data_IF_599993535755
#
_entry.id   IF_599993535755
#
_cell.length_a   1.000
_cell.length_b   1.000
_cell.length_c   1.000
_cell.angle_alpha   90.00
_cell.angle_beta   90.00
_cell.angle_gamma   90.00
#
_symmetry.space_group_name_H-M   'P 1'
#
loop_
_entity.id
_entity.type
_entity.pdbx_description
1 polymer ?
#
# COMPACT_ATOMS: atom_id res chain seq x y z
N UNK A 1 -20.33 28.33 56.48
CA UNK A 1 -20.58 27.39 55.28
C UNK A 1 -20.70 28.83 54.05
N UNK A 2 -20.08 28.18 53.52
CA UNK A 2 -19.70 28.98 51.80
C UNK A 2 -20.71 28.40 50.57
N UNK A 3 -21.16 28.84 49.93
CA UNK A 3 -22.27 28.08 48.46
C UNK A 3 -20.88 27.76 47.59
N UNK A 4 -21.38 26.21 46.94
CA UNK A 4 -20.69 25.90 46.25
C UNK A 4 -20.71 26.52 44.66
N UNK A 5 -19.18 27.08 44.61
CA UNK A 5 -19.73 27.91 43.05
C UNK A 5 -19.77 26.53 41.60
N UNK A 6 -21.09 27.34 41.40
CA UNK A 6 -22.07 26.82 39.74
C UNK A 6 -20.39 26.63 39.20
N UNK A 7 -20.07 25.20 38.56
CA UNK A 7 -19.47 24.47 37.40
C UNK A 7 -20.37 25.21 35.84
N UNK A 8 -19.70 26.34 35.37
CA UNK A 8 -19.91 26.53 34.33
C UNK A 8 -19.47 25.92 33.01
N UNK A 9 -20.12 25.12 32.36
CA UNK A 9 -20.26 23.91 31.22
C UNK A 9 -19.53 25.05 29.59
N UNK A 10 -18.59 24.22 29.49
CA UNK A 10 -17.61 24.82 28.21
C UNK A 10 -18.90 24.77 26.98
N UNK A 11 -18.94 26.15 26.66
CA UNK A 11 -19.73 26.52 25.91
C UNK A 11 -19.27 25.65 24.41
N UNK A 12 -20.15 24.67 23.82
CA UNK A 12 -19.74 24.45 22.11
C UNK A 12 -19.67 25.10 21.52
N UNK A 13 -18.64 25.67 20.46
CA UNK A 13 -17.80 25.97 19.51
C UNK A 13 -19.52 25.48 18.55
N UNK A 14 -19.27 26.76 17.51
CA UNK A 14 -20.15 26.58 16.33
C UNK A 14 -19.76 25.44 15.41
N UNK A 15 -20.15 24.99 14.62
CA UNK A 15 -19.76 24.16 13.79
C UNK A 15 -19.47 24.67 12.76
N UNK A 16 -17.49 25.07 12.37
CA UNK A 16 -16.69 25.54 11.66
C UNK A 16 -17.28 25.28 10.41
N UNK A 17 -17.49 26.26 9.45
CA UNK A 17 -18.06 26.22 7.86
C UNK A 17 -16.90 24.76 7.30
N UNK A 18 -17.45 23.92 6.44
CA UNK A 18 -16.46 23.59 5.32
C UNK A 18 -15.84 24.22 4.26
N UNK A 19 -14.28 24.47 4.42
CA UNK A 19 -13.26 25.03 4.09
C UNK A 19 -13.69 25.08 2.28
N UNK A 20 -13.94 23.59 1.68
CA UNK A 20 -14.33 23.63 0.70
C UNK A 20 -15.58 24.50 -0.17
N UNK A 21 -16.83 24.64 0.73
CA UNK A 21 -18.13 24.97 0.76
C UNK A 21 -17.55 26.63 0.74
N UNK A 22 -17.08 26.86 1.65
CA UNK A 22 -16.36 28.41 2.01
C UNK A 22 -15.67 28.65 0.71
N UNK A 23 -15.04 28.41 0.14
CA UNK A 23 -14.14 28.40 -1.21
C UNK A 23 -15.23 28.28 -2.54
N UNK A 24 -15.50 28.09 -2.40
CA UNK A 24 -17.05 27.82 -3.76
C UNK A 24 -17.80 29.40 -3.25
N UNK A 25 -18.22 29.02 -2.43
CA UNK A 25 -19.50 30.33 -2.03
C UNK A 25 -18.62 31.86 -2.20
N UNK A 26 -17.25 31.62 -1.62
CA UNK A 26 -16.22 33.37 -2.43
C UNK A 26 -16.19 33.26 -3.75
N UNK A 27 -15.69 32.03 -4.53
CA UNK A 27 -15.60 31.69 -5.88
C UNK A 27 -16.63 31.97 -6.69
N UNK A 28 -18.14 31.67 -6.52
CA UNK A 28 -19.24 32.02 -7.12
C UNK A 28 -19.57 33.64 -7.09
N UNK A 29 -19.38 34.02 -6.35
CA UNK A 29 -19.65 35.51 -6.07
C UNK A 29 -18.39 36.70 -7.11
N UNK A 30 -17.14 35.94 -7.15
CA UNK A 30 -16.30 36.37 -8.03
C UNK A 30 -16.77 36.67 -9.15
N UNK A 31 -17.11 35.16 -9.31
CA UNK A 31 -17.03 34.58 -11.04
C UNK A 31 -18.69 34.50 -11.71
N UNK A 32 -19.22 34.60 -10.95
CA UNK A 32 -20.38 34.87 -11.32
C UNK A 32 -21.57 35.53 -10.72
N UNK A 33 -21.08 36.97 -10.89
CA UNK A 33 -21.83 38.38 -10.16
C UNK A 33 -22.99 38.36 -11.22
N UNK A 34 -24.07 37.55 -10.14
CA UNK A 34 -25.79 38.25 -10.74
C UNK A 34 -25.77 36.17 -10.85
N UNK A 35 -25.51 35.22 -10.41
CA UNK A 35 -25.85 34.15 -10.03
C UNK A 35 -26.97 33.86 -8.67
N UNK A 36 -28.10 33.65 -9.30
CA UNK A 36 -29.37 33.21 -8.39
C UNK A 36 -28.59 32.31 -7.48
N UNK A 37 -28.98 32.83 -6.02
CA UNK A 37 -28.31 32.08 -4.92
C UNK A 37 -29.11 30.63 -4.65
N UNK A 38 -30.20 30.23 -5.27
CA UNK A 38 -30.68 28.80 -5.47
C UNK A 38 -30.06 28.13 -6.40
N UNK A 39 -29.61 28.23 -7.17
CA UNK A 39 -28.42 27.64 -8.45
C UNK A 39 -27.81 27.27 -7.98
N UNK A 40 -26.59 28.76 -7.49
CA UNK A 40 -25.28 28.35 -6.77
C UNK A 40 -25.80 27.68 -5.31
N UNK A 41 -26.42 27.13 -4.57
CA UNK A 41 -27.15 26.07 -3.39
C UNK A 41 -27.18 24.94 -4.12
N UNK A 42 -27.73 24.92 -5.31
CA UNK A 42 -27.95 24.00 -5.72
C UNK A 42 -26.56 22.60 -6.45
N UNK A 43 -25.71 23.33 -7.03
CA UNK A 43 -24.36 23.26 -6.99
C UNK A 43 -23.75 23.00 -5.90
N UNK A 44 -23.47 23.64 -5.06
CA UNK A 44 -22.81 23.45 -3.56
C UNK A 44 -23.11 22.11 -2.93
N UNK A 45 -24.32 21.95 -3.02
CA UNK A 45 -25.09 21.11 -2.69
C UNK A 45 -24.19 19.71 -2.87
N UNK A 46 -23.96 19.35 -4.40
CA UNK A 46 -23.45 18.57 -4.78
C UNK A 46 -21.69 18.52 -4.96
N UNK A 47 -20.98 19.57 -4.36
CA UNK A 47 -19.43 19.93 -4.17
C UNK A 47 -19.06 18.85 -3.10
N UNK A 48 -17.54 18.27 -3.26
CA UNK A 48 -16.83 17.61 -2.49
C UNK A 48 -17.15 18.29 -1.04
N UNK A 49 -17.68 16.99 0.14
CA UNK A 49 -17.22 17.29 1.30
C UNK A 49 -15.79 17.13 2.33
N UNK A 50 -15.54 15.92 1.60
CA UNK A 50 -14.04 15.10 2.10
C UNK A 50 -12.94 15.37 1.41
N UNK A 51 -11.77 15.63 2.02
CA UNK A 51 -10.51 15.22 1.31
C UNK A 51 -9.79 14.94 1.96
N UNK A 52 -8.90 14.21 1.54
CA UNK A 52 -7.44 13.50 2.04
C UNK A 52 -5.73 14.82 1.71
N UNK A 53 -5.37 14.84 2.56
CA UNK A 53 -3.98 15.75 2.49
C UNK A 53 -3.12 14.88 2.50
N UNK A 54 -1.99 14.83 1.37
CA UNK A 54 -0.80 14.05 1.55
C UNK A 54 0.17 14.79 1.10
N UNK A 55 0.77 15.54 2.01
CA UNK A 55 1.23 16.86 1.61
C UNK A 55 2.34 16.79 0.71
N UNK A 56 2.55 17.80 0.13
CA UNK A 56 1.61 19.14 -0.10
C UNK A 56 0.58 19.04 -0.95
N UNK A 57 -0.21 17.78 -1.08
CA UNK A 57 -1.33 18.07 -2.40
C UNK A 57 -2.57 17.71 -0.88
N UNK A 58 -3.50 17.93 -1.67
CA UNK A 58 -4.92 17.46 -1.20
C UNK A 58 -5.72 16.50 -2.39
N UNK A 59 -6.22 15.95 -2.16
CA UNK A 59 -6.92 14.43 -2.93
C UNK A 59 -8.29 14.61 -2.30
N UNK A 60 -8.79 15.20 -3.59
CA UNK A 60 -10.33 15.09 -3.86
C UNK A 60 -11.14 13.48 -3.67
N UNK A 61 -12.16 13.18 -3.34
CA UNK A 61 -12.71 11.63 -3.59
C UNK A 61 -13.21 11.50 -5.25
N UNK A 62 -13.38 10.00 -5.75
CA UNK A 62 -13.77 9.52 -6.99
C UNK A 62 -14.82 10.27 -7.21
N UNK A 63 -15.07 11.03 -8.05
CA UNK A 63 -16.44 11.59 -8.82
C UNK A 63 -16.31 12.90 -8.35
N UNK A 64 -15.36 14.06 -7.49
CA UNK A 64 -15.26 15.03 -6.92
C UNK A 64 -15.68 15.94 -8.44
N UNK A 65 -16.69 17.42 -8.06
CA UNK A 65 -16.93 18.07 -9.21
C UNK A 65 -17.01 16.79 -10.71
N UNK A 66 -17.69 15.89 -10.59
CA UNK A 66 -17.88 14.87 -11.99
C UNK A 66 -19.65 15.10 -12.14
N UNK A 67 -20.51 15.51 -11.49
CA UNK A 67 -21.88 15.68 -11.72
C UNK A 67 -21.53 16.42 -13.32
N UNK A 68 -22.82 16.31 -14.24
CA UNK A 68 -23.30 17.08 -15.23
C UNK A 68 -23.23 18.54 -15.30
N UNK A 69 -23.60 18.70 -14.14
CA UNK A 69 -23.90 20.47 -13.37
C UNK A 69 -22.52 20.92 -13.20
N UNK A 70 -21.61 20.59 -12.38
CA UNK A 70 -20.36 20.41 -12.52
C UNK A 70 -19.66 20.86 -13.67
N UNK A 71 -19.37 20.04 -14.81
CA UNK A 71 -18.76 19.68 -15.34
C UNK A 71 -19.11 21.00 -16.88
N UNK A 72 -20.44 21.06 -16.53
CA UNK A 72 -21.02 22.23 -17.45
C UNK A 72 -20.18 23.76 -17.20
N UNK A 73 -20.29 23.86 -15.88
CA UNK A 73 -19.92 25.01 -15.12
C UNK A 73 -18.24 25.13 -15.32
N UNK A 74 -17.21 24.53 -15.25
CA UNK A 74 -16.09 24.10 -15.07
C UNK A 74 -15.59 23.93 -16.45
N UNK A 75 -16.50 23.58 -17.63
CA UNK A 75 -16.27 23.86 -19.28
C UNK A 75 -16.66 25.25 -19.81
N UNK A 76 -16.99 25.79 -19.03
CA UNK A 76 -17.28 27.82 -19.45
C UNK A 76 -17.01 28.36 -18.75
N UNK A 77 -16.41 27.69 -17.62
CA UNK A 77 -15.26 29.19 -17.04
C UNK A 77 -14.12 29.05 -17.52
N UNK A 78 -13.52 30.17 -17.63
CA UNK A 78 -12.21 30.53 -17.91
C UNK A 78 -11.10 30.10 -17.27
N UNK A 79 -9.50 29.95 -17.74
CA UNK A 79 -8.41 29.64 -16.67
C UNK A 79 -8.24 30.80 -15.37
N UNK A 80 -8.59 31.87 -15.60
CA UNK A 80 -8.87 32.59 -14.61
C UNK A 80 -9.26 32.68 -13.18
N UNK A 81 -10.26 32.49 -13.73
CA UNK A 81 -11.62 32.06 -12.74
C UNK A 81 -11.53 30.54 -12.16
N UNK A 82 -11.11 29.81 -12.58
CA UNK A 82 -11.03 28.34 -12.57
C UNK A 82 -8.99 28.22 -11.76
N UNK A 83 -8.69 29.00 -11.53
CA UNK A 83 -7.38 29.28 -11.03
C UNK A 83 -7.68 29.72 -9.78
N UNK A 84 -8.54 30.53 -9.66
CA UNK A 84 -8.95 31.28 -8.51
C UNK A 84 -9.60 30.07 -7.72
N UNK A 85 -10.75 29.39 -8.23
CA UNK A 85 -11.38 28.46 -7.62
C UNK A 85 -10.21 27.45 -7.04
N UNK A 86 -9.42 27.16 -7.73
CA UNK A 86 -8.71 25.84 -7.16
C UNK A 86 -7.77 26.59 -6.05
N UNK A 87 -7.34 28.00 -6.46
CA UNK A 87 -6.60 28.35 -5.04
C UNK A 87 -7.32 28.96 -3.74
N UNK A 88 -8.16 29.19 -4.22
CA UNK A 88 -9.25 29.47 -2.88
C UNK A 88 -9.44 27.96 -2.05
N UNK A 89 -9.82 27.04 -3.11
CA UNK A 89 -9.99 26.07 -1.91
C UNK A 89 -8.71 25.12 -1.14
N UNK A 90 -7.46 25.24 -1.98
CA UNK A 90 -5.92 25.05 -1.27
C UNK A 90 -6.13 26.10 -0.16
N UNK A 91 -6.47 27.41 -0.41
CA UNK A 91 -6.15 28.09 0.70
C UNK A 91 -6.52 28.12 2.06
N UNK A 92 -8.29 27.32 1.82
CA UNK A 92 -9.07 27.38 2.92
C UNK A 92 -8.66 26.29 3.63
N UNK A 93 -8.55 25.00 2.76
CA UNK A 93 -7.78 23.54 3.17
C UNK A 93 -6.47 24.20 3.93
N UNK A 94 -5.33 24.62 3.82
CA UNK A 94 -3.96 24.96 4.19
C UNK A 94 -4.34 25.64 5.56
N UNK A 95 -5.19 26.45 5.89
CA UNK A 95 -5.64 27.39 6.88
C UNK A 95 -5.73 26.34 8.06
N UNK A 96 -7.02 25.42 7.54
CA UNK A 96 -7.49 24.70 8.70
C UNK A 96 -6.81 23.51 8.86
N UNK A 97 -5.44 22.93 7.77
CA UNK A 97 -4.39 22.16 7.81
C UNK A 97 -3.24 22.62 8.85
N UNK A 98 -3.01 24.00 8.80
CA UNK A 98 -2.16 24.36 9.56
C UNK A 98 -0.70 23.97 8.62
N UNK A 99 -0.89 23.60 7.06
CA UNK A 99 0.03 23.41 6.35
C UNK A 99 -0.21 24.35 4.62
N UNK A 100 1.09 24.37 4.30
CA UNK A 100 1.18 24.82 3.24
C UNK A 100 0.79 23.72 2.22
N UNK A 101 -0.42 23.80 1.27
CA UNK A 101 -0.73 22.58 0.15
C UNK A 101 -0.51 23.70 -1.02
N UNK A 102 0.00 22.75 -2.15
CA UNK A 102 -0.10 23.68 -3.26
C UNK A 102 -0.62 22.73 -4.34
N UNK A 103 -1.10 21.53 -4.19
CA UNK A 103 -1.80 20.92 -5.45
C UNK A 103 -2.76 20.20 -5.37
N UNK A 104 -3.79 20.24 -6.07
CA UNK A 104 -4.84 19.59 -6.08
C UNK A 104 -5.41 18.39 -7.03
N UNK A 105 -5.58 17.08 -6.85
CA UNK A 105 -6.58 16.71 -7.80
C UNK A 105 -7.15 15.60 -7.21
N UNK A 106 -8.37 15.04 -8.33
CA UNK A 106 -9.07 14.06 -7.92
C UNK A 106 -8.57 12.59 -8.43
N UNK A 107 -8.96 11.63 -7.16
CA UNK A 107 -8.32 10.34 -7.19
C UNK A 107 -9.71 9.65 -8.05
N UNK A 108 -9.22 8.59 -8.91
CA UNK A 108 -10.13 7.97 -9.68
C UNK A 108 -9.31 6.19 -9.78
N UNK A 109 -10.18 5.41 -9.91
CA UNK A 109 -9.96 4.09 -10.11
C UNK A 109 -8.31 3.94 -10.72
N UNK A 110 -7.72 2.99 -10.61
CA UNK A 110 -6.65 2.36 -11.30
C UNK A 110 -7.17 1.21 -11.93
N UNK A 111 -7.28 1.65 -13.43
CA UNK A 111 -7.69 0.70 -14.46
C UNK A 111 -6.74 -0.32 -14.26
N UNK A 112 -7.53 -1.78 -14.40
CA UNK A 112 -7.01 -3.30 -14.58
C UNK A 112 -5.66 -2.67 -16.39
N UNK A 113 -6.73 -2.28 -17.23
CA UNK A 113 -5.88 -2.06 -18.18
C UNK A 113 -5.74 -0.90 -18.46
N UNK A 114 -4.53 -0.84 -19.92
CA UNK A 114 -4.09 0.46 -20.28
C UNK A 114 -5.27 0.63 -21.43
N UNK A 115 -5.56 1.60 -21.10
CA UNK A 115 -6.43 2.66 -22.53
C UNK A 115 -6.05 2.25 -23.81
N UNK A 116 -6.21 1.69 -24.70
CA UNK A 116 -5.92 1.24 -26.04
C UNK A 116 -6.24 2.93 -27.20
N UNK A 117 -5.05 3.54 -27.21
CA UNK A 117 -4.72 4.66 -28.22
C UNK A 117 -5.41 4.66 -29.19
N UNK A 118 -6.84 4.98 -29.23
CA UNK A 118 -7.63 5.50 -30.68
C UNK A 118 -6.90 6.61 -31.08
N UNK A 119 -5.97 5.99 -32.20
CA UNK A 119 -5.29 7.11 -33.33
C UNK A 119 -6.30 7.39 -33.94
N UNK A 120 -6.70 8.91 -34.14
CA UNK A 120 -7.82 9.69 -35.28
C UNK A 120 -6.92 9.35 -36.47
N UNK A 121 -6.90 8.49 -37.41
CA UNK A 121 -6.44 8.61 -38.38
C UNK A 121 -7.30 9.03 -39.86
N UNK A 122 -6.14 10.66 -39.96
CA UNK A 122 -6.78 10.94 -40.47
C UNK A 122 -7.09 10.53 -42.09
N UNK A 123 -8.50 10.43 -42.64
CA UNK A 123 -8.36 10.23 -43.66
C UNK A 123 -7.61 9.05 -44.67
N UNK A 124 -8.14 8.04 -44.64
CA UNK A 124 -7.71 6.67 -45.30
C UNK A 124 -8.51 5.76 -44.75
N UNK A 125 -9.74 4.81 -45.51
CA UNK A 125 -9.40 3.39 -45.62
C UNK A 125 -9.26 2.53 -44.67
N UNK A 126 -10.09 2.93 -42.94
CA UNK A 126 -9.74 1.82 -42.06
C UNK A 126 -9.92 0.65 -42.05
N UNK A 127 -8.56 -0.28 -41.80
CA UNK A 127 -8.51 -1.43 -41.32
C UNK A 127 -9.01 -1.49 -39.38
N UNK A 128 -9.78 -1.05 -38.74
CA UNK A 128 -9.87 -1.53 -37.88
C UNK A 128 -9.19 -2.38 -37.32
N UNK A 129 -7.97 -2.20 -37.01
CA UNK A 129 -6.90 -2.99 -36.04
C UNK A 129 -7.34 -2.26 -33.97
N UNK A 130 -8.45 -2.94 -33.57
CA UNK A 130 -8.82 -2.97 -32.49
C UNK A 130 -7.53 -3.83 -31.68
N UNK A 131 -6.57 -2.86 -31.45
CA UNK A 131 -5.44 -2.95 -30.06
C UNK A 131 -5.87 -3.25 -29.47
N UNK A 132 -5.49 -5.00 -28.64
CA UNK A 132 -5.99 -5.29 -27.48
C UNK A 132 -5.50 -4.77 -26.23
N UNK A 133 -6.47 -4.31 -24.99
CA UNK A 133 -6.11 -3.80 -24.28
C UNK A 133 -4.99 -4.51 -23.55
N UNK A 134 -4.18 -3.67 -23.04
CA UNK A 134 -2.84 -4.49 -22.53
C UNK A 134 -3.31 -4.25 -20.73
N UNK A 135 -2.36 -5.05 -19.96
CA UNK A 135 -2.87 -5.41 -18.18
C UNK A 135 -2.16 -4.26 -18.35
N UNK A 136 -2.48 -3.21 -16.92
CA UNK A 136 -2.12 -2.53 -16.55
C UNK A 136 -0.85 -3.00 -15.61
N UNK A 137 -0.04 -3.82 -15.94
CA UNK A 137 0.94 -4.61 -14.71
C UNK A 137 1.86 -3.33 -13.79
N UNK A 138 2.33 -2.06 -14.41
CA UNK A 138 2.63 -1.38 -13.41
C UNK A 138 1.92 -0.84 -12.17
N UNK A 139 0.48 -0.80 -12.29
CA UNK A 139 -0.50 0.21 -11.94
C UNK A 139 -0.87 1.24 -11.98
N UNK A 140 -0.45 1.46 -12.81
CA UNK A 140 0.15 3.30 -12.93
C UNK A 140 -1.70 4.04 -13.19
N UNK A 141 -1.94 5.04 -12.38
CA UNK A 141 -2.78 5.96 -12.19
C UNK A 141 -3.33 6.55 -12.57
N UNK A 142 -3.33 6.31 -13.97
CA UNK A 142 -3.97 7.10 -15.10
C UNK A 142 -5.04 7.72 -15.03
N UNK A 143 -5.84 7.28 -14.15
CA UNK A 143 -6.89 8.40 -13.96
C UNK A 143 -7.13 9.54 -12.81
N UNK A 144 -5.87 9.50 -12.24
CA UNK A 144 -5.51 10.69 -11.70
C UNK A 144 -5.72 12.52 -12.63
N UNK A 145 -7.07 13.04 -12.31
CA UNK A 145 -7.67 14.09 -12.59
C UNK A 145 -6.54 15.36 -11.84
N UNK A 146 -5.53 15.67 -12.22
CA UNK A 146 -4.68 17.01 -11.52
C UNK A 146 -5.52 17.88 -12.16
N UNK A 147 -5.90 19.02 -11.41
CA UNK A 147 -7.00 20.05 -11.12
C UNK A 147 -5.98 21.51 -10.93
N UNK A 148 -5.07 21.52 -10.36
CA UNK A 148 -4.15 22.31 -9.98
C UNK A 148 -2.61 22.30 -9.31
N UNK A 149 -2.30 22.73 -9.74
CA UNK A 149 -0.26 22.56 -9.54
C UNK A 149 0.70 22.13 -10.83
N UNK A 150 1.61 21.51 -10.49
CA UNK A 150 2.76 21.41 -11.69
C UNK A 150 2.81 19.93 -10.41
N UNK A 151 2.57 18.87 -11.62
CA UNK A 151 2.64 17.33 -11.21
C UNK A 151 3.78 17.18 -11.82
N UNK A 152 4.90 17.51 -11.95
CA UNK A 152 5.82 17.33 -13.35
C UNK A 152 5.45 16.72 -14.83
N UNK A 153 6.31 16.43 -15.61
CA UNK A 153 6.37 16.19 -16.83
C UNK A 153 5.50 15.14 -17.13
N UNK A 154 4.42 14.96 -18.25
CA UNK A 154 3.36 13.99 -18.53
C UNK A 154 3.88 12.43 -19.20
N UNK A 155 5.18 12.74 -19.57
CA UNK A 155 5.80 11.62 -19.74
C UNK A 155 7.38 12.06 -19.64
N UNK A 156 8.07 10.76 -19.84
CA UNK A 156 9.38 10.63 -19.77
C UNK A 156 10.39 10.61 -21.42
N UNK A 157 11.22 11.08 -21.56
CA UNK A 157 11.73 11.60 -22.87
C UNK A 157 12.34 9.75 -23.50
N UNK A 158 13.33 8.89 -22.98
CA UNK A 158 12.84 7.99 -22.67
C UNK A 158 12.51 6.92 -21.82
N UNK A 159 11.51 6.21 -22.35
CA UNK A 159 10.69 5.42 -22.06
C UNK A 159 11.12 4.15 -21.75
N UNK A 160 12.47 3.63 -22.73
CA UNK A 160 13.11 2.62 -22.74
C UNK A 160 13.91 2.22 -21.48
N UNK A 161 14.81 3.43 -21.36
CA UNK A 161 16.19 3.90 -20.61
C UNK A 161 14.97 4.08 -19.20
N UNK A 162 14.17 4.05 -18.99
CA UNK A 162 13.35 4.72 -17.46
C UNK A 162 13.83 5.59 -17.46
N UNK A 163 13.21 6.39 -16.00
CA UNK A 163 13.24 7.68 -15.47
C UNK A 163 14.98 7.88 -15.32
N UNK A 164 15.57 9.13 -15.67
CA UNK A 164 16.56 10.00 -15.69
C UNK A 164 16.31 10.15 -13.99
N UNK A 165 17.50 10.94 -13.47
CA UNK A 165 17.29 11.86 -12.04
C UNK A 165 16.63 13.30 -12.15
N UNK A 166 16.88 13.49 -13.45
CA UNK A 166 16.00 15.15 -13.77
C UNK A 166 14.81 14.77 -13.83
N UNK A 167 14.33 13.65 -14.16
CA UNK A 167 12.98 13.13 -14.15
C UNK A 167 12.35 12.98 -12.77
N UNK A 168 12.79 12.49 -11.64
CA UNK A 168 12.83 12.40 -10.30
C UNK A 168 12.80 13.89 -10.04
N UNK A 169 13.41 14.56 -10.01
CA UNK A 169 13.65 15.89 -9.84
C UNK A 169 12.73 17.06 -9.54
N UNK A 170 11.92 16.77 -11.12
CA UNK A 170 10.81 17.64 -11.71
C UNK A 170 9.58 17.14 -11.40
N UNK A 171 9.39 15.73 -10.70
CA UNK A 171 8.03 15.32 -10.55
C UNK A 171 8.01 15.77 -9.16
N UNK A 172 6.41 15.91 -8.95
CA UNK A 172 5.76 15.87 -7.44
C UNK A 172 5.61 14.89 -6.54
N UNK A 173 6.41 15.13 -5.97
CA UNK A 173 6.37 14.10 -4.48
C UNK A 173 5.52 14.55 -3.36
N UNK A 174 4.79 13.33 -3.29
CA UNK A 174 3.89 13.21 -1.72
C UNK A 174 4.00 12.97 -0.48
N UNK A 175 3.87 12.78 0.58
CA UNK A 175 3.92 12.03 1.64
C UNK A 175 2.50 12.33 2.40
N UNK A 176 2.82 10.83 3.44
CA UNK A 176 2.31 10.78 4.64
C UNK A 176 2.85 10.18 5.53
N UNK A 177 2.05 9.86 6.85
CA UNK A 177 2.31 9.28 8.01
C UNK A 177 1.57 8.51 8.27
N UNK A 178 1.99 7.05 8.04
CA UNK A 178 0.78 5.96 8.86
C UNK A 178 2.31 5.26 10.33
N UNK A 179 0.99 5.03 11.37
CA UNK A 179 1.82 4.08 12.21
C UNK A 179 3.41 4.30 12.84
N UNK A 180 3.51 6.16 12.82
CA UNK A 180 4.53 6.70 12.50
C UNK A 180 5.58 6.43 11.45
N UNK A 181 5.40 5.91 10.24
CA UNK A 181 5.97 5.55 9.44
C UNK A 181 5.99 6.28 7.92
N UNK A 182 6.97 7.40 7.40
CA UNK A 182 6.80 8.17 6.53
C UNK A 182 6.82 7.27 4.63
N UNK A 183 6.05 7.60 4.31
CA UNK A 183 5.49 6.96 3.11
C UNK A 183 5.83 7.92 1.95
N UNK A 184 6.31 7.87 0.84
CA UNK A 184 6.25 9.00 -0.36
C UNK A 184 6.13 8.21 -1.37
N UNK A 185 5.42 8.73 -2.61
CA UNK A 185 5.10 8.64 -4.15
C UNK A 185 4.76 9.61 -5.12
N UNK A 186 5.38 9.40 -6.06
CA UNK A 186 4.93 10.42 -6.94
C UNK A 186 2.97 10.09 -7.52
N UNK A 187 2.56 10.91 -7.28
CA UNK A 187 0.89 10.57 -7.45
C UNK A 187 0.70 10.64 -9.24
N UNK A 188 1.41 11.07 -10.08
CA UNK A 188 1.33 10.90 -11.44
C UNK A 188 1.63 9.74 -11.98
N UNK A 189 2.61 8.98 -11.58
CA UNK A 189 3.51 7.62 -11.60
C UNK A 189 3.59 6.12 -10.95
N UNK A 190 2.77 6.24 -9.46
CA UNK A 190 2.66 5.62 -8.46
C UNK A 190 1.64 5.54 -7.42
N UNK A 191 1.06 4.51 -7.13
CA UNK A 191 -0.25 4.58 -6.02
C UNK A 191 0.48 4.37 -4.81
N UNK A 192 -0.55 5.13 -3.75
CA UNK A 192 -0.80 4.80 -2.60
C UNK A 192 -2.30 5.10 -2.04
N UNK A 193 -2.58 3.37 -1.87
CA UNK A 193 -3.49 2.57 -0.74
C UNK A 193 -3.12 2.83 0.73
N UNK A 194 -4.29 4.27 1.26
CA UNK A 194 -4.42 4.38 2.73
C UNK A 194 -5.13 3.17 3.17
N UNK A 195 -5.99 2.64 2.54
CA UNK A 195 -6.96 1.35 3.34
C UNK A 195 -5.98 0.54 3.54
N UNK A 196 -4.79 -0.15 3.17
CA UNK A 196 -3.99 -1.43 3.76
C UNK A 196 -3.69 -0.62 5.20
N UNK A 197 -3.76 0.16 5.92
CA UNK A 197 -3.18 0.69 7.09
C UNK A 197 -3.61 -0.45 8.27
N UNK A 198 -4.30 -1.10 8.30
CA UNK A 198 -5.16 -2.11 9.32
C UNK A 198 -4.22 -3.20 9.40
N UNK A 199 -4.03 -3.48 7.87
CA UNK A 199 -2.89 -5.22 7.70
C UNK A 199 -1.21 -4.35 8.27
N UNK A 200 -0.63 -2.87 7.85
CA UNK A 200 0.67 -2.64 8.64
C UNK A 200 0.88 -2.55 9.92
N UNK A 201 -0.42 -2.69 10.60
CA UNK A 201 -0.49 -2.19 11.96
C UNK A 201 -0.24 -4.18 12.45
N UNK A 202 -1.62 -4.66 11.97
CA UNK A 202 -1.43 -6.03 11.95
C UNK A 202 0.24 -6.60 12.39
N UNK A 203 1.26 -6.44 11.14
CA UNK A 203 2.43 -7.04 10.54
C UNK A 203 2.70 -6.34 11.78
N UNK A 204 2.91 -4.82 12.21
CA UNK A 204 4.09 -4.56 12.86
C UNK A 204 3.85 -5.08 14.39
N UNK A 205 2.50 -5.33 14.88
CA UNK A 205 2.29 -6.09 15.94
C UNK A 205 2.38 -7.70 15.98
N UNK A 206 2.79 -8.58 15.11
CA UNK A 206 2.54 -9.69 14.56
C UNK A 206 3.37 -10.82 15.52
N UNK A 207 4.14 -10.06 16.11
CA UNK A 207 5.30 -10.61 17.15
C UNK A 207 5.05 -10.26 18.46
N UNK A 208 4.08 -9.21 18.36
CA UNK A 208 4.18 -8.79 20.22
C UNK A 208 3.40 -9.63 20.70
N UNK A 209 3.59 -10.39 22.19
CA UNK A 209 2.61 -11.31 22.99
C UNK A 209 1.23 -10.69 23.54
N UNK A 210 0.77 -9.73 22.49
CA UNK A 210 -0.62 -8.81 22.76
C UNK A 210 -1.61 -9.68 22.45
N UNK A 211 -1.21 -10.88 22.04
CA UNK A 211 -2.76 -11.72 21.21
C UNK A 211 -3.13 -12.83 22.33
N UNK A 212 -2.14 -12.88 23.75
CA UNK A 212 -1.96 -13.29 24.71
C UNK A 212 -3.39 -13.03 25.42
N UNK A 213 -3.25 -11.74 25.44
CA UNK A 213 -4.45 -10.76 26.21
C UNK A 213 -5.35 -11.13 26.07
N UNK A 214 -5.74 -11.17 24.82
CA UNK A 214 -7.33 -11.08 23.93
C UNK A 214 -8.23 -12.62 24.56
N UNK A 215 -8.12 -13.79 24.73
CA UNK A 215 -8.61 -14.34 25.00
C UNK A 215 -9.05 -14.66 26.76
N UNK A 216 -8.16 -14.22 27.14
CA UNK A 216 -8.39 -14.58 28.72
C UNK A 216 -9.61 -13.06 29.21
N UNK A 217 -9.80 -12.18 28.70
CA UNK A 217 -10.51 -10.75 28.64
C UNK A 217 -11.96 -11.29 28.64
N UNK A 218 -12.46 -12.28 27.04
CA UNK A 218 -13.40 -13.14 26.69
C UNK A 218 -13.57 -13.79 27.57
N UNK A 219 -12.96 -14.58 28.19
CA UNK A 219 -13.17 -15.66 28.96
C UNK A 219 -13.69 -15.47 30.45
N UNK A 220 -13.22 -14.58 30.75
CA UNK A 220 -13.46 -13.81 31.97
C UNK A 220 -15.01 -13.11 31.77
N UNK A 221 -15.51 -12.62 30.60
CA UNK A 221 -16.55 -12.42 30.26
C UNK A 221 -17.81 -13.16 29.82
N UNK A 222 -17.49 -14.39 29.20
CA UNK A 222 -18.23 -15.32 29.34
C UNK A 222 -18.66 -15.93 30.66
N UNK A 223 -17.33 -16.62 31.41
CA UNK A 223 -17.86 -17.53 32.48
C UNK A 223 -18.89 -16.66 33.54
N UNK A 224 -19.22 -15.30 33.16
CA UNK A 224 -20.26 -14.91 34.16
C UNK A 224 -21.57 -15.04 33.38
N UNK A 225 -22.29 -15.52 32.32
CA UNK A 225 -23.10 -15.74 31.73
C UNK A 225 -23.22 -17.55 31.38
N UNK A 226 -23.95 -18.29 32.64
CA UNK A 226 -24.11 -19.84 32.45
C UNK A 226 -24.18 -19.93 31.16
N UNK A 227 -23.91 -20.40 30.21
CA UNK A 227 -23.95 -21.17 28.88
C UNK A 227 -23.22 -22.59 28.54
N UNK A 228 -23.66 -23.64 28.67
CA UNK A 228 -22.77 -25.56 28.66
C UNK A 228 -22.15 -25.06 27.41
N UNK A 229 -20.90 -25.96 27.44
CA UNK A 229 -20.08 -25.65 26.69
C UNK A 229 -20.04 -26.75 25.30
N UNK A 230 -20.55 -26.10 23.90
CA UNK A 230 -20.88 -26.49 22.84
C UNK A 230 -18.81 -27.08 22.51
N UNK A 231 -18.61 -28.65 22.46
CA UNK A 231 -17.56 -29.44 21.81
C UNK A 231 -17.16 -28.89 20.43
N UNK A 232 -16.88 -27.96 20.03
CA UNK A 232 -16.28 -27.75 18.44
C UNK A 232 -15.33 -27.02 18.57
N UNK A 233 -13.70 -27.67 18.62
CA UNK A 233 -12.75 -27.09 18.17
C UNK A 233 -11.31 -27.42 19.22
N UNK A 234 -11.11 -28.02 19.39
CA UNK A 234 -9.59 -28.19 19.89
C UNK A 234 -8.71 -29.17 18.88
N UNK A 235 -8.32 -27.94 17.93
CA UNK A 235 -6.57 -28.00 17.58
C UNK A 235 -5.65 -27.01 18.08
N UNK A 236 -5.65 -26.77 19.50
CA UNK A 236 -4.47 -25.81 20.37
C UNK A 236 -3.30 -26.05 19.93
N UNK A 237 -2.71 -25.55 18.90
CA UNK A 237 -1.37 -25.14 18.64
C UNK A 237 -0.77 -23.64 18.80
N UNK A 238 -1.53 -22.59 18.75
CA UNK A 238 -0.87 -20.90 18.44
C UNK A 238 -1.54 -20.41 19.81
N UNK A 239 -0.41 -20.47 20.39
CA UNK A 239 0.43 -19.04 20.35
C UNK A 239 2.27 -19.21 20.62
N UNK A 240 2.57 -19.60 20.44
CA UNK A 240 4.44 -19.91 20.73
C UNK A 240 5.35 -19.66 19.51
N UNK A 241 4.90 -20.04 18.57
CA UNK A 241 5.17 -19.73 17.25
C UNK A 241 5.80 -18.55 16.43
N UNK A 242 4.50 -17.66 16.98
CA UNK A 242 4.50 -15.64 16.47
C UNK A 242 5.22 -15.18 17.85
N UNK A 243 5.51 -15.33 19.01
CA UNK A 243 6.34 -15.16 19.91
C UNK A 243 7.57 -14.56 19.90
N UNK A 244 8.15 -13.99 19.32
CA UNK A 244 9.51 -12.86 19.06
C UNK A 244 10.03 -11.98 19.77
N UNK A 245 10.82 -11.50 20.58
CA UNK A 245 11.23 -10.33 21.16
C UNK A 245 11.83 -9.18 20.16
N UNK A 246 11.36 -8.23 19.83
CA UNK A 246 11.91 -7.17 18.82
C UNK A 246 13.62 -7.54 18.58
N UNK A 247 14.43 -7.14 19.54
CA UNK A 247 15.53 -8.12 19.60
C UNK A 247 16.21 -9.41 18.99
N UNK A 248 15.88 -10.22 18.74
CA UNK A 248 15.63 -11.36 18.00
C UNK A 248 15.51 -11.21 16.79
N UNK A 249 14.53 -10.38 16.44
CA UNK A 249 14.06 -9.77 15.09
C UNK A 249 14.95 -9.13 14.12
N UNK A 250 16.11 -8.39 14.75
CA UNK A 250 17.20 -7.35 14.70
C UNK A 250 18.13 -7.97 13.36
N UNK A 251 18.32 -9.39 13.66
CA UNK A 251 19.19 -10.09 12.93
C UNK A 251 18.36 -10.79 11.56
N UNK A 252 17.11 -11.41 11.72
CA UNK A 252 16.55 -11.87 10.65
C UNK A 252 16.00 -11.32 8.84
N UNK A 253 16.11 -11.73 8.49
CA UNK A 253 15.70 -11.49 6.88
C UNK A 253 13.69 -11.36 6.86
N UNK A 254 13.29 -10.20 6.61
CA UNK A 254 11.96 -10.23 5.22
C UNK A 254 12.14 -9.88 3.86
N UNK A 255 11.25 -10.73 2.96
CA UNK A 255 11.47 -10.89 1.67
C UNK A 255 10.19 -10.30 0.89
N UNK A 256 10.04 -9.13 0.51
CA UNK A 256 8.98 -8.75 -0.33
C UNK A 256 9.05 -8.74 -1.87
N UNK A 257 8.46 -9.22 -2.16
CA UNK A 257 8.19 -9.71 -4.02
C UNK A 257 7.39 -8.67 -4.86
N UNK A 258 6.44 -7.73 -3.71
CA UNK A 258 5.86 -6.57 -4.94
C UNK A 258 6.16 -5.33 -4.02
N UNK A 259 7.05 -4.88 -3.63
CA UNK A 259 7.35 -3.62 -2.45
C UNK A 259 6.86 -2.63 -2.79
N UNK A 260 6.84 -2.21 -3.90
CA UNK A 260 5.64 -0.36 -4.11
C UNK A 260 6.84 0.36 -4.04
N UNK A 261 6.27 1.40 -2.92
CA UNK A 261 6.84 2.58 -2.45
C UNK A 261 7.56 2.38 -1.06
N UNK A 262 7.04 0.93 -0.85
CA UNK A 262 7.78 0.50 0.51
C UNK A 262 6.34 0.13 1.67
N UNK A 263 5.09 -0.70 1.19
CA UNK A 263 4.05 -0.71 1.29
C UNK A 263 4.32 -1.34 3.04
N UNK A 264 4.78 -2.62 2.71
CA UNK A 264 5.09 -3.55 3.94
C UNK A 264 7.02 -3.98 4.33
N UNK A 265 8.14 -3.33 3.32
CA UNK A 265 8.93 -3.32 3.56
C UNK A 265 8.99 -2.57 4.18
N UNK A 266 8.40 -1.25 4.74
CA UNK A 266 8.61 -0.90 5.95
C UNK A 266 8.34 -1.07 7.24
N UNK A 267 7.30 -1.79 7.49
CA UNK A 267 6.95 -2.41 8.33
C UNK A 267 7.96 -3.28 9.20
N UNK A 268 8.80 -4.14 7.81
CA UNK A 268 9.38 -5.01 8.17
C UNK A 268 11.11 -3.94 9.08
N UNK A 269 11.46 -3.06 8.03
CA UNK A 269 12.05 -2.54 8.75
C UNK A 269 12.28 -1.88 10.28
N UNK A 270 10.74 -1.55 10.39
CA UNK A 270 10.42 -0.76 11.47
C UNK A 270 10.79 -1.94 12.73
N UNK A 271 10.08 -3.06 12.88
CA UNK A 271 10.50 -4.40 13.42
C UNK A 271 12.14 -4.59 13.60
N UNK A 272 12.99 -4.14 13.17
CA UNK A 272 14.49 -3.77 13.13
C UNK A 272 15.11 -5.07 11.93
N UNK A 273 14.17 -5.60 11.55
CA UNK A 273 14.64 -6.92 10.35
C UNK A 273 15.71 -6.06 9.10
N UNK A 274 15.94 -6.79 8.60
CA UNK A 274 16.97 -6.72 7.53
C UNK A 274 15.98 -6.95 5.69
N UNK A 275 15.54 -6.35 4.62
CA UNK A 275 14.99 -6.59 3.89
C UNK A 275 15.43 -6.78 2.70
N UNK A 276 15.31 -7.68 2.28
CA UNK A 276 15.28 -7.72 0.37
C UNK A 276 14.23 -7.86 0.00
N UNK A 277 13.97 -6.65 -1.23
CA UNK A 277 12.57 -6.46 -2.12
C UNK A 277 12.77 -6.48 -3.20
N UNK A 278 11.29 -6.12 -4.24
CA UNK A 278 11.32 -6.54 -5.55
C UNK A 278 10.84 -5.38 -5.88
N UNK A 279 10.80 -4.47 -6.73
CA UNK A 279 9.82 -3.93 -7.55
C UNK A 279 10.13 -3.52 -9.01
N UNK A 280 9.37 -3.19 -10.11
CA UNK A 280 9.41 -3.26 -11.46
C UNK A 280 9.53 -2.12 -11.64
N UNK A 281 8.52 -1.11 -10.56
CA UNK A 281 8.53 0.59 -11.28
C UNK A 281 9.79 1.08 -10.69
N UNK A 282 10.59 1.95 -11.81
CA UNK A 282 11.84 2.58 -11.21
C UNK A 282 11.09 3.99 -10.52
N UNK A 283 9.97 4.61 -10.18
CA UNK A 283 9.09 5.34 -9.56
C UNK A 283 8.69 4.95 -8.58
N UNK A 284 8.49 3.75 -7.87
CA UNK A 284 7.90 3.31 -7.18
C UNK A 284 9.33 2.49 -6.15
N UNK A 285 10.35 2.30 -6.76
CA UNK A 285 11.89 1.99 -5.69
C UNK A 285 12.31 3.66 -5.48
N UNK A 286 11.90 4.86 -7.05
CA UNK A 286 12.67 5.77 -5.55
C UNK A 286 11.41 6.67 -4.73
N UNK A 287 10.56 5.97 -4.48
CA UNK A 287 9.27 6.49 -3.83
C UNK A 287 9.90 5.60 -2.25
N UNK A 288 9.86 4.46 -2.40
CA UNK A 288 10.65 3.87 -1.60
C UNK A 288 12.05 4.15 -0.75
N UNK A 289 13.04 4.47 -1.63
CA UNK A 289 14.14 5.35 -1.44
C UNK A 289 13.71 6.59 -0.51
N UNK A 290 13.16 7.42 -1.09
CA UNK A 290 12.84 8.22 -0.71
C UNK A 290 11.89 8.71 1.00
N UNK A 291 11.28 7.33 0.84
CA UNK A 291 10.39 7.19 2.48
C UNK A 291 11.20 6.22 3.28
N UNK A 292 12.26 5.63 3.10
CA UNK A 292 12.95 5.06 3.86
C UNK A 292 14.18 5.50 4.47
N UNK A 293 14.69 6.94 3.35
CA UNK A 293 15.35 8.02 4.09
C UNK A 293 14.59 8.97 5.00
N UNK A 294 13.33 9.51 4.88
CA UNK A 294 12.46 9.91 5.53
C UNK A 294 12.30 9.37 7.15
N UNK A 295 12.47 7.87 6.83
CA UNK A 295 12.18 7.21 8.65
C UNK A 295 13.33 6.68 9.14
N UNK A 296 15.01 7.58 8.40
CA UNK A 296 16.18 7.16 9.46
C UNK A 296 16.98 5.80 8.88
N UNK A 297 16.28 4.73 7.93
CA UNK A 297 16.53 3.77 7.38
C UNK A 297 17.60 3.53 6.49
N UNK A 298 18.71 2.83 6.38
CA UNK A 298 19.62 2.56 5.09
C UNK A 298 18.87 1.82 3.73
N UNK A 299 19.28 2.34 2.55
CA UNK A 299 18.75 1.63 1.86
C UNK A 299 19.39 1.51 0.20
N UNK A 300 19.65 0.65 0.01
CA UNK A 300 20.38 -0.07 -1.45
C UNK A 300 19.09 0.04 -2.84
N UNK A 301 19.54 0.91 -3.72
CA UNK A 301 19.27 0.09 -5.29
C UNK A 301 19.67 -0.39 -6.34
N UNK A 302 19.53 -1.81 -6.23
CA UNK A 302 20.33 -2.55 -7.36
C UNK A 302 19.54 -2.72 -8.19
N UNK A 303 20.32 -1.95 -9.53
CA UNK A 303 19.73 -1.90 -11.11
C UNK A 303 20.96 -1.67 -12.06
N UNK A 304 19.99 -2.43 -13.46
CA UNK A 304 21.28 -1.95 -14.55
C UNK A 304 22.09 -3.35 -14.06
N UNK A 305 23.60 -2.63 -14.85
CA UNK A 305 24.41 -4.10 -15.02
C UNK A 305 24.71 -4.76 -13.54
N UNK A 306 24.53 -3.97 -12.40
CA UNK A 306 24.12 -4.48 -11.38
C UNK A 306 23.52 -5.84 -10.92
N UNK A 307 22.63 -5.62 -11.92
CA UNK A 307 21.87 -7.01 -11.83
C UNK A 307 21.94 -8.28 -12.63
N UNK A 308 23.28 -7.95 -13.47
CA UNK A 308 23.53 -8.99 -14.41
C UNK A 308 24.81 -10.58 -13.09
N UNK A 309 24.52 -11.43 -13.95
CA UNK A 309 24.67 -12.75 -13.15
C UNK A 309 26.25 -12.95 -12.84
N UNK A 310 27.40 -11.56 -13.30
CA UNK A 310 28.63 -11.61 -13.00
C UNK A 310 28.63 -10.37 -11.97
N UNK A 311 28.20 -9.97 -11.45
CA UNK A 311 28.49 -8.95 -10.36
C UNK A 311 28.34 -9.56 -8.78
N UNK A 312 29.00 -9.64 -8.28
CA UNK A 312 29.93 -10.12 -7.11
C UNK A 312 28.43 -10.34 -6.03
N UNK A 313 28.13 -11.06 -4.77
CA UNK A 313 26.96 -11.02 -3.54
C UNK A 313 27.85 -9.88 -2.81
N UNK A 314 29.22 -9.57 -2.85
CA UNK A 314 30.02 -8.61 -2.19
C UNK A 314 29.92 -7.34 -2.49
N UNK A 315 29.61 -7.17 -4.08
CA UNK A 315 28.78 -5.72 -4.28
C UNK A 315 26.98 -6.25 -4.44
N UNK A 316 26.40 -6.51 -4.30
CA UNK A 316 25.34 -6.49 -3.78
C UNK A 316 24.58 -6.27 -2.63
N UNK A 317 25.52 -6.73 -1.81
CA UNK A 317 26.03 -6.80 0.05
C UNK A 317 26.71 -6.40 0.82
N UNK A 318 27.59 -5.13 0.22
CA UNK A 318 28.61 -4.11 0.87
C UNK A 318 28.46 -4.64 2.14
N UNK A 319 30.17 -4.30 2.53
CA UNK A 319 30.31 -5.15 4.33
C UNK A 319 29.59 -5.87 5.04
N UNK A 320 29.24 -6.68 4.48
CA UNK A 320 28.19 -7.82 4.83
C UNK A 320 26.89 -7.43 5.05
N UNK A 321 26.50 -6.51 3.99
CA UNK A 321 25.26 -5.88 4.56
C UNK A 321 24.78 -4.67 5.84
N UNK A 322 25.26 -3.70 5.07
CA UNK A 322 25.17 -2.40 6.06
C UNK A 322 23.80 -1.59 5.78
N UNK A 323 23.19 -1.89 4.85
CA UNK A 323 21.67 -1.60 4.45
C UNK A 323 21.22 -2.02 4.90
N UNK A 324 20.03 -1.40 5.54
CA UNK A 324 18.58 -2.32 6.15
C UNK A 324 17.81 -2.81 5.18
N UNK A 325 17.47 -2.25 3.76
CA UNK A 325 16.73 -2.42 2.81
C UNK A 325 17.92 -2.63 1.39
N UNK A 326 17.84 -3.39 1.00
CA UNK A 326 17.82 -3.58 -0.39
C UNK A 326 16.74 -3.73 -1.17
N UNK A 327 16.66 -3.12 -2.40
CA UNK A 327 15.98 -2.95 -3.81
C UNK A 327 16.00 -3.56 -4.44
N UNK A 328 15.78 -4.38 -5.29
CA UNK A 328 16.10 -4.74 -6.77
C UNK A 328 14.78 -4.63 -8.07
N UNK A 329 15.54 -3.34 -8.53
CA UNK A 329 14.76 -2.80 -9.84
C UNK A 329 14.69 -3.99 -10.95
N UNK A 330 13.83 -4.83 -10.99
CA UNK A 330 14.05 -6.18 -12.01
C UNK A 330 12.35 -6.99 -11.10
N UNK A 331 12.16 -7.67 -12.09
CA UNK A 331 11.12 -8.53 -11.79
C UNK A 331 11.38 -9.66 -10.43
N UNK A 332 10.32 -10.16 -9.91
CA UNK A 332 10.13 -10.95 -8.94
C UNK A 332 10.37 -12.12 -9.05
N UNK A 333 10.24 -12.71 -10.35
CA UNK A 333 10.76 -14.02 -10.82
C UNK A 333 12.13 -14.37 -10.36
N UNK A 334 12.89 -13.31 -10.78
CA UNK A 334 14.92 -13.42 -9.72
C UNK A 334 14.65 -13.76 -8.26
N UNK A 335 13.73 -13.42 -7.84
CA UNK A 335 13.94 -13.16 -6.46
C UNK A 335 14.52 -14.83 -5.60
N UNK A 336 13.71 -15.83 -5.86
CA UNK A 336 14.44 -16.74 -5.22
C UNK A 336 15.96 -17.07 -6.11
N UNK A 337 16.26 -17.18 -7.50
CA UNK A 337 17.84 -17.35 -7.47
C UNK A 337 18.57 -16.72 -6.70
N UNK A 338 18.18 -15.30 -6.76
CA UNK A 338 19.08 -13.79 -6.21
C UNK A 338 19.56 -14.61 -4.76
N UNK A 339 18.06 -14.78 -3.80
CA UNK A 339 18.49 -14.80 -2.03
C UNK A 339 18.95 -16.40 -2.01
N UNK A 340 18.96 -17.22 -3.20
CA UNK A 340 19.62 -18.73 -3.20
C UNK A 340 21.59 -18.36 -3.41
N UNK A 341 21.41 -17.30 -4.49
CA UNK A 341 23.04 -16.78 -4.49
C UNK A 341 23.88 -16.05 -3.33
N UNK A 342 23.29 -15.30 -2.87
CA UNK A 342 23.04 -14.54 -1.73
C UNK A 342 23.09 -15.67 -0.60
N UNK A 343 22.81 -16.54 -0.09
CA UNK A 343 22.57 -17.73 0.76
C UNK A 343 24.07 -18.39 0.36
N UNK A 344 24.39 -18.79 -0.45
CA UNK A 344 25.63 -19.59 -1.03
C UNK A 344 26.50 -19.19 -1.10
N UNK A 345 27.01 -17.43 -0.83
CA UNK A 345 28.31 -16.84 -0.98
C UNK A 345 28.53 -16.39 0.45
N UNK A 346 27.33 -16.75 1.46
CA UNK A 346 27.41 -16.64 2.69
C UNK A 346 26.92 -15.45 3.26
N UNK A 347 26.41 -14.38 2.22
CA UNK A 347 25.73 -13.12 2.82
C UNK A 347 24.95 -12.23 3.50
N UNK A 348 24.12 -13.67 3.48
CA UNK A 348 22.97 -13.50 4.30
C UNK A 348 23.14 -14.31 6.33
N UNK A 349 24.42 -14.03 6.19
CA UNK A 349 24.69 -14.77 7.73
C UNK A 349 24.85 -16.85 7.38
N UNK A 350 25.67 -17.14 8.37
CA UNK A 350 25.38 -18.54 8.08
C UNK A 350 24.26 -19.17 8.55
N UNK A 351 23.68 -18.62 9.54
CA UNK A 351 22.92 -19.03 10.29
C UNK A 351 21.30 -18.18 10.38
N UNK A 352 21.13 -17.22 9.50
CA UNK A 352 20.08 -16.26 9.61
C UNK A 352 19.35 -17.05 8.08
N UNK A 353 17.89 -17.51 8.73
CA UNK A 353 16.99 -17.90 7.04
C UNK A 353 16.31 -16.63 7.53
N UNK A 354 15.30 -16.58 5.99
CA UNK A 354 14.32 -15.37 5.81
C UNK A 354 13.26 -16.23 6.60
N UNK A 355 12.82 -15.38 7.52
CA UNK A 355 11.65 -15.34 8.64
C UNK A 355 10.48 -15.17 7.87
N UNK A 356 10.54 -14.01 6.72
CA UNK A 356 9.12 -13.64 6.20
C UNK A 356 8.97 -13.23 4.87
N UNK A 357 8.19 -13.90 4.17
CA UNK A 357 7.95 -13.13 2.73
C UNK A 357 6.64 -12.66 2.31
N UNK A 358 6.60 -11.59 1.75
CA UNK A 358 5.57 -10.91 1.81
C UNK A 358 5.02 -10.97 0.44
N UNK A 359 3.88 -11.48 0.14
CA UNK A 359 3.16 -12.05 -1.56
C UNK A 359 1.84 -11.29 -1.33
N UNK A 360 2.22 -9.57 -1.61
CA UNK A 360 1.66 -8.37 -1.64
C UNK A 360 0.95 -7.86 -2.96
N UNK A 361 0.69 -9.14 -3.68
CA UNK A 361 -0.20 -8.97 -5.03
C UNK A 361 -1.68 -9.29 -5.06
N UNK A 362 -2.65 -8.17 -6.07
CA UNK A 362 -3.78 -8.73 -5.79
C UNK A 362 -4.02 -8.51 -7.45
N UNK A 363 -5.17 -9.40 -7.85
CA UNK A 363 -6.42 -9.90 -6.77
C UNK A 363 -5.50 -11.02 -6.14
N UNK A 364 -4.74 -11.98 -7.05
CA UNK A 364 -4.01 -13.15 -6.34
C UNK A 364 -2.57 -12.84 -6.96
N UNK A 365 -1.72 -13.62 -5.41
CA UNK A 365 -0.44 -13.69 -5.52
C UNK A 365 0.19 -14.98 -5.88
N UNK A 366 -0.25 -15.76 -6.33
CA UNK A 366 -0.47 -16.93 -7.02
C UNK A 366 1.05 -17.31 -7.82
N UNK A 367 1.22 -16.36 -8.46
CA UNK A 367 2.61 -16.71 -9.52
C UNK A 367 3.69 -16.00 -8.42
N UNK A 368 3.84 -15.93 -7.40
CA UNK A 368 4.92 -15.54 -6.71
C UNK A 368 5.20 -16.86 -5.28
N UNK A 369 4.13 -17.89 -5.53
CA UNK A 369 4.18 -18.78 -4.40
C UNK A 369 5.15 -19.99 -3.77
N UNK A 370 5.68 -19.94 -5.51
CA UNK A 370 6.54 -21.07 -5.94
C UNK A 370 7.97 -20.83 -6.01
N UNK A 371 8.52 -19.29 -5.85
CA UNK A 371 9.46 -18.69 -5.42
C UNK A 371 9.56 -17.72 -3.99
N UNK A 372 8.38 -17.64 -3.69
CA UNK A 372 7.82 -18.10 -1.98
C UNK A 372 8.60 -18.98 -1.11
N UNK A 373 8.34 -19.66 -1.15
CA UNK A 373 8.79 -21.49 -1.01
C UNK A 373 10.18 -21.49 -0.96
N UNK A 374 10.64 -21.43 -2.17
CA UNK A 374 12.19 -21.65 -2.73
C UNK A 374 12.86 -20.89 -1.63
N UNK A 375 12.58 -19.71 -1.66
CA UNK A 375 13.11 -18.62 -0.64
C UNK A 375 13.51 -18.99 0.71
N UNK A 376 12.54 -19.88 1.62
CA UNK A 376 12.78 -20.28 3.00
C UNK A 376 12.82 -21.39 3.02
N UNK A 377 12.79 -22.13 1.90
CA UNK A 377 13.52 -23.49 2.08
C UNK A 377 14.51 -24.18 2.89
N UNK A 378 15.32 -23.51 3.01
CA UNK A 378 16.61 -23.71 4.18
C UNK A 378 16.06 -23.02 5.85
N UNK A 379 15.07 -21.96 5.62
CA UNK A 379 14.93 -21.84 6.87
C UNK A 379 14.50 -22.61 7.67
N UNK A 380 14.77 -22.09 9.12
CA UNK A 380 14.14 -23.80 10.39
C UNK A 380 12.60 -23.49 10.76
N UNK A 381 12.02 -22.35 10.33
CA UNK A 381 10.62 -21.92 10.03
C UNK A 381 10.45 -20.59 9.41
N UNK A 382 9.22 -20.46 9.36
CA UNK A 382 9.62 -19.24 8.36
C UNK A 382 7.68 -18.77 8.32
N UNK A 383 7.23 -17.75 7.91
CA UNK A 383 5.57 -16.79 7.50
C UNK A 383 5.53 -16.68 6.12
N UNK A 384 4.70 -17.06 5.19
CA UNK A 384 4.33 -16.38 4.02
C UNK A 384 3.14 -15.65 4.18
N UNK A 385 3.02 -14.15 3.58
CA UNK A 385 1.95 -13.29 4.09
C UNK A 385 1.52 -13.30 2.77
N UNK A 386 0.29 -14.43 1.83
CA UNK A 386 -0.43 -14.53 0.21
C UNK A 386 -1.62 -13.91 0.52
N UNK A 387 -1.58 -12.57 -0.22
CA UNK A 387 -2.46 -11.71 -0.46
C UNK A 387 -3.50 -12.16 -1.60
N UNK A 388 -4.70 -11.87 -1.25
CA UNK A 388 -5.84 -12.68 -2.35
C UNK A 388 -7.43 -11.65 -2.14
N UNK A 389 -7.58 -11.59 -3.02
CA UNK A 389 -8.76 -11.31 -3.50
C UNK A 389 -10.18 -12.48 -3.27
N UNK A 390 -10.98 -12.84 -2.46
CA UNK A 390 -11.53 -14.24 -2.18
C UNK A 390 -13.30 -13.56 -1.97
N UNK A 391 -13.74 -14.41 -2.23
CA UNK A 391 -15.51 -14.27 -2.20
C UNK A 391 -15.28 -14.56 -0.93
N UNK A 392 -16.94 -13.89 0.33
CA UNK A 392 -16.52 -14.12 1.21
C UNK A 392 -17.34 -15.90 1.50
N UNK A 393 -17.83 -16.45 0.92
CA UNK A 393 -18.59 -17.67 0.69
C UNK A 393 -17.05 -18.67 0.75
N UNK A 394 -16.28 -18.00 -0.33
CA UNK A 394 -15.19 -19.21 -0.60
C UNK A 394 -13.77 -19.43 -0.11
N UNK A 395 -13.83 -18.40 1.59
CA UNK A 395 -12.82 -17.87 2.12
C UNK A 395 -11.98 -19.44 2.72
N UNK A 396 -12.90 -20.40 3.12
CA UNK A 396 -12.45 -21.68 3.71
C UNK A 396 -11.99 -22.78 2.74
N UNK A 397 -12.90 -22.49 1.12
CA UNK A 397 -12.19 -23.26 0.44
C UNK A 397 -10.83 -22.75 -0.07
N UNK A 398 -10.94 -21.36 -0.16
CA UNK A 398 -9.34 -21.24 -0.59
C UNK A 398 -8.35 -21.25 0.22
N UNK A 399 -8.80 -21.06 1.38
CA UNK A 399 -7.55 -22.01 2.40
C UNK A 399 -7.35 -23.47 2.07
N UNK A 400 -8.06 -24.00 2.25
CA UNK A 400 -7.82 -25.31 1.69
C UNK A 400 -7.04 -25.67 0.49
N UNK A 401 -7.74 -25.02 -0.74
CA UNK A 401 -6.35 -24.88 -1.79
C UNK A 401 -5.31 -24.22 -1.10
N UNK A 402 -5.04 -23.28 -0.93
CA UNK A 402 -3.61 -23.18 -0.68
C UNK A 402 -2.41 -24.25 -0.19
N UNK A 403 -3.86 -24.54 1.27
CA UNK A 403 -2.76 -25.88 2.40
C UNK A 403 -2.49 -26.82 1.37
N UNK A 404 -3.04 -27.41 0.29
CA UNK A 404 -3.03 -28.34 -0.39
C UNK A 404 -1.87 -28.03 -1.13
N UNK A 405 -1.70 -26.93 -2.02
CA UNK A 405 -0.76 -26.70 -2.88
C UNK A 405 0.86 -26.71 -2.23
N UNK A 406 1.06 -26.24 -1.02
CA UNK A 406 1.83 -25.86 -0.26
C UNK A 406 2.14 -27.46 0.09
N UNK A 407 1.50 -27.84 0.45
CA UNK A 407 1.51 -29.33 1.63
C UNK A 407 2.14 -30.82 0.17
N UNK A 408 1.31 -30.30 -0.99
CA UNK A 408 1.85 -31.11 -2.25
C UNK A 408 3.58 -30.41 -2.66
N UNK A 409 3.94 -29.47 -2.62
CA UNK A 409 5.39 -28.41 -2.19
C UNK A 409 6.40 -29.61 -1.42
N UNK A 410 6.05 -29.93 -0.17
CA UNK A 410 6.85 -30.06 0.93
C UNK A 410 6.85 -31.40 0.90
N UNK A 411 5.84 -32.11 0.43
CA UNK A 411 6.42 -33.68 0.30
C UNK A 411 7.22 -33.58 -1.02
N UNK A 412 6.97 -33.02 -2.15
CA UNK A 412 7.94 -32.57 -2.91
C UNK A 412 9.42 -32.65 -2.98
N UNK A 413 10.03 -31.95 -1.96
CA UNK A 413 10.93 -31.53 -0.98
C UNK A 413 11.53 -32.19 -0.04
N UNK A 414 11.01 -33.38 -0.60
CA UNK A 414 11.46 -34.72 0.96
C UNK A 414 10.14 -34.94 1.91
N UNK A 415 9.41 -34.32 2.46
CA UNK A 415 8.72 -34.05 3.42
C UNK A 415 9.24 -33.63 4.81
N UNK A 416 10.10 -33.22 4.68
CA UNK A 416 11.02 -32.20 5.89
C UNK A 416 10.51 -31.38 6.46
N UNK A 417 9.29 -30.48 5.84
CA UNK A 417 8.41 -29.54 6.20
C UNK A 417 7.11 -30.13 6.53
N UNK A 418 6.50 -29.04 7.25
CA UNK A 418 4.82 -28.93 6.62
C UNK A 418 4.50 -27.55 6.64
N UNK A 419 3.21 -27.24 6.34
CA UNK A 419 3.20 -26.02 5.78
C UNK A 419 1.26 -25.93 6.29
N UNK A 420 0.74 -24.49 6.75
CA UNK A 420 -0.45 -24.77 7.41
C UNK A 420 -0.94 -23.45 7.48
N UNK A 421 -2.06 -22.85 6.77
CA UNK A 421 -2.26 -21.60 7.32
C UNK A 421 -2.97 -21.65 8.45
N UNK A 422 -2.21 -20.72 9.55
CA UNK A 422 -2.29 -20.32 10.82
C UNK A 422 -3.68 -19.21 11.12
N UNK A 423 -3.48 -18.29 9.89
CA UNK A 423 -4.51 -17.51 9.97
C UNK A 423 -4.97 -16.63 9.23
N UNK A 424 -5.91 -16.10 8.88
CA UNK A 424 -6.26 -15.82 7.50
C UNK A 424 -7.24 -14.05 8.11
N UNK A 425 -6.65 -12.86 7.89
CA UNK A 425 -7.24 -11.73 7.50
C UNK A 425 -8.28 -11.26 7.08
N UNK A 426 -8.91 -10.77 7.26
CA UNK A 426 -9.79 -10.20 6.25
C UNK A 426 -9.65 -8.50 6.45
N UNK A 427 -8.65 -7.95 4.87
CA UNK A 427 -8.24 -6.66 5.48
C UNK A 427 -8.92 -5.61 4.99
N UNK A 428 -10.08 -5.29 4.18
CA UNK A 428 -10.84 -4.79 3.60
C UNK A 428 -11.59 -5.29 2.82
N UNK A 429 -13.35 -4.98 2.58
CA UNK A 429 -14.22 -5.12 1.01
C UNK A 429 -13.64 -4.49 0.06
N UNK A 430 -12.86 -5.48 -1.19
CA UNK A 430 -12.46 -5.16 -2.55
C UNK A 430 -13.84 -4.69 -3.25
N UNK A 431 -14.83 -5.32 -3.00
CA UNK A 431 -16.08 -5.27 -4.01
C UNK A 431 -17.30 -5.81 -2.98
N UNK A 432 -18.45 -5.48 -3.23
CA UNK A 432 -19.63 -5.70 -2.78
C UNK A 432 -19.18 -7.69 -2.86
N UNK A 433 -19.37 -8.60 -1.57
CA UNK A 433 -19.08 -9.53 -1.11
C UNK A 433 -17.68 -10.42 -1.76
N UNK A 434 -16.81 -9.75 -1.67
CA UNK A 434 -15.00 -9.82 -2.16
C UNK A 434 -14.59 -9.16 -1.20
N UNK A 435 -13.84 -10.29 -0.56
CA UNK A 435 -12.78 -9.17 0.51
C UNK A 435 -11.02 -9.80 0.13
N UNK A 436 -10.43 -8.75 0.33
CA UNK A 436 -8.76 -8.64 -0.10
C UNK A 436 -8.88 -9.01 1.56
N UNK A 437 -8.27 -10.74 1.87
CA UNK A 437 -7.72 -11.88 2.37
C UNK A 437 -6.31 -11.56 2.41
N UNK A 438 -5.75 -12.08 3.77
CA UNK A 438 -4.03 -12.07 3.82
C UNK A 438 -4.17 -13.74 4.49
N UNK A 439 -3.49 -14.68 3.53
CA UNK A 439 -3.65 -15.80 4.43
C UNK A 439 -1.73 -16.10 4.84
N UNK A 440 -1.82 -15.65 6.11
CA UNK A 440 -0.48 -16.00 7.25
C UNK A 440 -0.36 -17.50 7.05
N UNK A 441 0.59 -18.40 6.01
CA UNK A 441 0.57 -19.81 6.47
C UNK A 441 2.09 -19.72 7.02
N UNK A 442 2.22 -20.68 8.03
CA UNK A 442 3.07 -21.04 8.85
C UNK A 442 3.95 -22.21 8.09
N UNK A 443 5.29 -22.36 7.60
CA UNK A 443 6.54 -23.35 7.45
C UNK A 443 7.49 -23.46 8.27
N UNK A 444 7.03 -24.59 9.39
CA UNK A 444 8.49 -25.37 10.12
C UNK A 444 8.57 -26.52 9.53
N UNK A 445 9.87 -27.03 10.53
CA UNK A 445 10.15 -28.82 10.26
C UNK A 445 9.10 -29.37 11.09
N UNK A 446 9.11 -30.94 10.56
CA UNK A 446 8.19 -31.92 10.41
C UNK A 446 8.41 -31.97 11.63
N UNK A 447 9.13 -32.27 12.54
CA UNK A 447 9.58 -32.92 13.55
C UNK A 447 9.71 -32.30 14.72
N UNK A 448 9.21 -30.65 14.33
CA UNK A 448 8.94 -29.53 15.69
C UNK A 448 7.49 -29.09 16.04
N UNK A 449 6.63 -30.32 15.72
CA UNK A 449 5.14 -30.21 16.14
C UNK A 449 5.10 -30.98 16.87
N UNK A 450 4.97 -30.81 18.40
CA UNK A 450 5.00 -32.12 19.00
C UNK A 450 3.91 -31.77 20.24
#
# INVERSE_FOLDING_TARGET
MNPPKAQVKPKRKAPQQNPIEAALTSWFDFAFPGCQQHDRDQLLAQAPRRWIVYEPMVLLPTGAFGSAAWSEVLHSTDGERLDHLWRGILSAISKRQRAELTHLAVNEGIPLHTPGETEESNGGASTRQERVAEENILRTPSGLRMLYGDFGPPTIPDPSGGPSKADFEAALWVSTKQNGIFQTWAPRWTMFSRGNIKEKTRLLDFHSDRDRERPQAQAAAAANEGAPPTEHGRSQMAPEARARARRQLGNAWAVDLYAGIGYFVFSYARLGMRVLCWELNPWSVEGLRRGARANGWGVRVVRGRELASESSTDELLPDGGGEQIVVFLEDNACAAPRVDALRRSGALGADVGVLHVNCGLLPTSEASWRSAWDIVRDSEEAWLHLHENVGVADIERRKAEIERWFGELAKMDGGSKSAYVDHIEQVKTFAPGVWHCVFDMYITRSGSIT
#
